data_IF_360317482840
#
_entry.id   IF_360317482840
#
_cell.length_a   1.000
_cell.length_b   1.000
_cell.length_c   1.000
_cell.angle_alpha   90.00
_cell.angle_beta   90.00
_cell.angle_gamma   90.00
#
_symmetry.space_group_name_H-M   'P 1'
#
loop_
_entity.id
_entity.type
_entity.pdbx_description
1 polymer ?
#
# COMPACT_ATOMS: atom_id res chain seq x y z
N UNK A 1 26.61 17.99 8.67
CA UNK A 1 25.96 17.14 9.71
C UNK A 1 25.76 15.86 9.03
N UNK A 2 26.42 15.04 9.57
CA UNK A 2 26.61 13.48 8.83
C UNK A 2 25.10 12.85 9.44
N UNK A 3 24.04 12.60 8.72
CA UNK A 3 23.03 11.79 9.10
C UNK A 3 22.81 10.53 9.13
N UNK A 4 22.86 10.20 10.92
CA UNK A 4 23.22 9.09 11.23
C UNK A 4 21.96 8.39 10.71
N UNK A 5 21.78 7.90 9.50
CA UNK A 5 20.62 7.12 8.43
C UNK A 5 20.64 5.16 9.58
N UNK A 6 19.67 5.24 10.38
CA UNK A 6 19.75 4.02 11.15
C UNK A 6 19.91 3.07 10.12
N UNK A 7 20.32 1.87 9.93
CA UNK A 7 20.14 0.98 9.08
C UNK A 7 18.98 0.43 9.49
N UNK A 8 18.08 0.50 8.18
CA UNK A 8 16.59 0.45 8.30
C UNK A 8 16.70 -1.37 8.12
N UNK A 9 16.41 -1.51 9.68
CA UNK A 9 16.09 -3.48 9.02
C UNK A 9 14.26 -3.82 8.86
N UNK A 10 14.14 -3.47 7.64
CA UNK A 10 12.53 -3.52 7.38
C UNK A 10 11.48 -5.10 8.41
N UNK A 11 10.74 -4.47 8.96
CA UNK A 11 10.10 -5.69 8.98
C UNK A 11 9.12 -6.22 8.25
N UNK A 12 9.17 -7.62 8.55
CA UNK A 12 9.37 -8.39 6.58
C UNK A 12 7.27 -8.67 6.45
N UNK A 13 6.54 -8.41 7.61
CA UNK A 13 5.66 -8.33 7.21
C UNK A 13 4.69 -6.90 6.60
N UNK A 14 5.66 -5.86 7.26
CA UNK A 14 5.17 -4.06 6.76
C UNK A 14 5.72 -4.18 5.66
N UNK A 15 6.94 -4.96 4.92
CA UNK A 15 7.28 -4.67 3.67
C UNK A 15 6.73 -5.29 2.95
N UNK A 16 6.18 -6.51 2.78
CA UNK A 16 5.34 -6.96 1.67
C UNK A 16 4.12 -6.23 1.50
N UNK A 17 3.14 -6.01 3.02
CA UNK A 17 2.08 -5.10 2.72
C UNK A 17 2.20 -4.14 1.58
N UNK A 18 3.21 -3.00 2.10
CA UNK A 18 3.97 -1.90 1.30
C UNK A 18 3.76 -2.22 0.14
N UNK A 19 4.81 -3.00 -0.41
CA UNK A 19 4.91 -3.78 -1.99
C UNK A 19 3.66 -4.37 -2.48
N UNK A 20 2.59 -5.02 -1.94
CA UNK A 20 1.62 -5.26 -2.38
C UNK A 20 0.90 -4.35 -2.80
N UNK A 21 0.35 -3.11 -1.74
CA UNK A 21 -0.37 -2.17 -2.18
C UNK A 21 0.01 -1.45 -3.28
N UNK A 22 1.52 -1.18 -3.61
CA UNK A 22 2.37 -0.09 -4.87
C UNK A 22 1.95 -1.03 -5.99
N UNK A 23 1.96 -2.37 -5.75
CA UNK A 23 1.53 -3.19 -7.29
C UNK A 23 0.26 -3.65 -7.50
N UNK A 24 -0.63 -3.57 -6.47
CA UNK A 24 -1.70 -3.11 -7.13
C UNK A 24 -2.38 -1.19 -7.78
N UNK A 25 -1.49 -0.18 -7.00
CA UNK A 25 -1.81 0.91 -7.62
C UNK A 25 -0.76 1.23 -8.71
N UNK A 26 0.05 0.17 -9.06
CA UNK A 26 0.63 0.84 -9.94
C UNK A 26 -0.03 0.13 -11.77
N UNK A 27 -0.53 -1.14 -10.52
CA UNK A 27 -1.65 -2.15 -12.17
C UNK A 27 -2.73 -1.53 -12.49
N UNK A 28 -3.31 -0.76 -11.53
CA UNK A 28 -4.62 0.35 -11.91
C UNK A 28 -5.63 -0.55 -12.28
N UNK A 29 -6.00 -1.62 -12.11
CA UNK A 29 -7.06 -2.92 -12.48
C UNK A 29 -6.24 -4.08 -11.00
N UNK A 30 -8.35 -5.16 -11.22
CA UNK A 30 -8.13 -6.13 -10.33
C UNK A 30 -6.93 -7.56 -10.80
N UNK A 31 -6.07 -7.91 -9.63
CA UNK A 31 -5.15 -8.31 -10.12
C UNK A 31 -5.40 -9.83 -9.63
N UNK A 32 -5.29 -11.00 -9.67
CA UNK A 32 -5.15 -12.47 -9.02
C UNK A 32 -3.84 -12.50 -8.21
N UNK A 33 -4.14 -13.39 -7.48
CA UNK A 33 -3.03 -13.84 -6.20
C UNK A 33 -1.74 -14.07 -6.82
N UNK A 34 -1.73 -15.41 -7.88
CA UNK A 34 -0.99 -16.01 -8.97
C UNK A 34 -0.11 -14.85 -9.57
N UNK A 35 -0.53 -13.93 -10.38
CA UNK A 35 -0.15 -12.82 -10.63
C UNK A 35 0.76 -11.93 -9.83
N UNK A 36 0.59 -11.20 -8.67
CA UNK A 36 0.78 -10.82 -7.54
C UNK A 36 1.94 -11.21 -7.12
N UNK A 37 1.97 -12.80 -7.11
CA UNK A 37 2.52 -13.59 -6.14
C UNK A 37 4.21 -13.88 -7.29
N UNK A 38 4.10 -13.83 -8.98
CA UNK A 38 4.89 -13.87 -9.66
C UNK A 38 6.11 -12.36 -9.70
N UNK A 39 4.96 -11.62 -9.62
CA UNK A 39 5.39 -10.04 -9.64
C UNK A 39 6.49 -9.66 -8.35
N UNK A 40 6.54 -9.99 -7.44
CA UNK A 40 6.43 -9.93 -6.27
C UNK A 40 7.53 -10.54 -5.81
N UNK A 41 7.86 -11.84 -6.36
CA UNK A 41 8.59 -13.22 -5.76
C UNK A 41 8.14 -13.19 -4.57
N UNK A 42 6.84 -13.76 -4.53
CA UNK A 42 6.65 -13.96 -3.29
C UNK A 42 6.06 -15.38 -3.12
N UNK A 43 5.84 -16.13 -2.10
CA UNK A 43 4.92 -17.32 -2.26
C UNK A 43 3.76 -17.17 -2.07
N UNK A 44 2.44 -18.08 -2.76
CA UNK A 44 1.01 -17.74 -2.63
C UNK A 44 0.33 -17.69 -1.58
N UNK A 45 0.98 -18.71 -0.71
CA UNK A 45 0.68 -18.68 0.67
C UNK A 45 1.04 -17.45 1.43
N UNK A 46 2.04 -16.77 1.58
CA UNK A 46 2.48 -15.67 2.49
C UNK A 46 1.51 -14.47 1.71
N UNK A 47 1.75 -14.57 0.59
CA UNK A 47 0.87 -13.24 -0.36
C UNK A 47 -0.65 -13.35 0.01
N UNK A 48 -1.54 -14.87 0.08
CA UNK A 48 -2.53 -14.61 0.58
C UNK A 48 -3.18 -14.06 1.62
N UNK A 49 -1.90 -14.66 2.20
CA UNK A 49 -2.48 -13.50 4.17
C UNK A 49 -2.39 -12.49 4.53
N UNK A 50 -1.27 -12.18 3.79
CA UNK A 50 -1.05 -10.85 3.34
C UNK A 50 -2.17 -9.60 2.89
N UNK A 51 -3.13 -10.43 1.83
CA UNK A 51 -3.86 -10.08 1.10
C UNK A 51 -5.24 -10.27 1.97
N UNK A 52 -5.36 -10.95 2.61
CA UNK A 52 -6.14 -10.95 3.99
C UNK A 52 -6.46 -10.10 5.02
N UNK A 53 -5.18 -10.40 5.01
CA UNK A 53 -5.08 -9.20 6.47
C UNK A 53 -5.42 -7.58 5.82
N UNK A 54 -4.73 -7.42 4.67
CA UNK A 54 -5.09 -5.90 4.14
C UNK A 54 -6.58 -6.21 3.87
N UNK A 55 -7.28 -7.03 3.55
CA UNK A 55 -9.05 -6.99 3.32
C UNK A 55 -9.13 -6.71 4.31
N UNK A 56 -9.37 -7.29 5.57
CA UNK A 56 -9.78 -6.76 6.66
C UNK A 56 -9.83 -5.77 7.62
N UNK A 57 -8.39 -4.75 7.02
CA UNK A 57 -8.51 -3.52 7.55
C UNK A 57 -9.09 -2.53 6.52
N UNK A 58 -9.97 -3.06 5.58
CA UNK A 58 -10.22 -2.52 4.05
C UNK A 58 -9.00 -2.06 3.10
N UNK A 59 -8.02 -2.07 3.33
CA UNK A 59 -6.76 -1.25 2.27
C UNK A 59 -6.99 -2.05 1.17
N UNK A 60 -7.26 -3.22 0.84
CA UNK A 60 -7.62 -4.29 -0.51
C UNK A 60 -8.86 -4.59 -0.37
N UNK A 61 -9.26 -4.85 -1.77
CA UNK A 61 -10.68 -5.84 -1.81
C UNK A 61 -10.60 -6.54 -2.57
N UNK A 62 -11.70 -7.97 -2.28
CA UNK A 62 -11.38 -8.93 -3.05
C UNK A 62 -12.86 -8.75 -3.98
N UNK A 63 -12.87 -8.83 -5.36
CA UNK A 63 -14.11 -9.17 -6.51
C UNK A 63 -14.47 -10.61 -6.23
N UNK A 64 -15.21 -10.60 -6.64
CA UNK A 64 -16.21 -11.74 -7.55
C UNK A 64 -15.33 -12.60 -8.25
N UNK A 65 -14.57 -12.15 -8.97
CA UNK A 65 -13.81 -13.35 -9.65
C UNK A 65 -11.91 -13.58 -9.16
N UNK A 66 -12.30 -13.15 -7.90
CA UNK A 66 -10.95 -13.49 -6.67
C UNK A 66 -9.88 -13.14 -7.08
N UNK A 67 -9.58 -11.95 -7.49
CA UNK A 67 -9.04 -10.69 -7.65
C UNK A 67 -8.98 -9.45 -6.86
N UNK A 68 -8.09 -9.06 -6.48
CA UNK A 68 -7.80 -7.71 -5.78
C UNK A 68 -7.67 -6.84 -5.97
N UNK A 69 -8.12 -5.56 -5.89
CA UNK A 69 -7.63 -4.28 -6.01
C UNK A 69 -7.50 -3.07 -4.62
N UNK A 70 -7.33 -1.80 -4.82
CA UNK A 70 -7.38 -0.80 -3.47
C UNK A 70 -8.22 -0.80 -3.47
N UNK A 71 -8.75 -0.56 -1.55
CA UNK A 71 -9.82 -0.79 -1.22
C UNK A 71 -9.63 0.90 -0.77
N UNK A 72 -11.58 1.39 -0.53
CA UNK A 72 -11.90 2.31 0.09
C UNK A 72 -10.90 3.30 1.06
N UNK A 73 -10.41 2.38 2.40
CA UNK A 73 -9.72 2.90 3.24
C UNK A 73 -8.30 3.69 2.99
N UNK A 74 -7.46 3.33 1.80
CA UNK A 74 -6.87 4.28 1.59
C UNK A 74 -7.10 5.55 1.37
N UNK A 75 -8.02 6.13 0.64
CA UNK A 75 -8.57 7.14 0.30
C UNK A 75 -9.02 7.57 1.83
N UNK A 76 -9.70 7.48 2.61
CA UNK A 76 -9.62 7.82 4.08
C UNK A 76 -8.86 8.19 4.79
N UNK A 77 -8.07 7.20 4.67
CA UNK A 77 -6.31 7.69 5.50
C UNK A 77 -5.19 8.78 4.75
N UNK A 78 -5.59 8.95 3.41
CA UNK A 78 -4.97 9.85 2.62
C UNK A 78 -5.69 11.17 2.51
N UNK A 79 -6.97 10.99 3.25
CA UNK A 79 -8.11 12.59 3.37
C UNK A 79 -7.65 12.77 4.84
N UNK A 80 -7.05 12.21 5.90
CA UNK A 80 -6.80 12.08 7.20
C UNK A 80 -5.75 12.55 7.25
N UNK A 81 -4.52 12.72 6.26
CA UNK A 81 -3.27 12.35 5.94
C UNK A 81 -2.94 14.48 5.25
N UNK A 82 -3.88 14.71 5.21
CA UNK A 82 -4.09 15.69 3.98
C UNK A 82 -3.42 17.30 4.86
N UNK A 83 -2.25 17.23 4.03
CA UNK A 83 -1.64 18.54 4.60
C UNK A 83 -2.29 19.69 4.97
N UNK A 84 -2.50 21.14 5.48
CA UNK A 84 -3.10 22.07 5.85
C UNK A 84 -2.53 22.99 4.56
N UNK A 85 -3.08 22.88 3.17
CA UNK A 85 -2.48 23.81 2.03
C UNK A 85 -2.64 24.77 2.00
N UNK A 86 -3.42 25.49 2.90
CA UNK A 86 -3.66 27.04 3.16
C UNK A 86 -2.03 27.49 4.10
N UNK A 87 -1.64 26.55 4.76
CA UNK A 87 -0.70 26.55 5.66
C UNK A 87 0.58 26.37 5.08
N UNK A 88 0.53 25.66 4.27
CA UNK A 88 2.17 25.36 3.38
C UNK A 88 1.84 26.34 2.12
N UNK A 89 0.81 26.98 1.58
CA UNK A 89 0.95 28.35 0.59
C UNK A 89 1.20 29.41 1.06
N UNK A 90 1.18 29.72 2.37
CA UNK A 90 1.33 31.11 2.98
C UNK A 90 2.76 31.78 2.68
N UNK A 91 3.98 31.23 2.59
CA UNK A 91 5.37 31.70 2.28
C UNK A 91 5.13 31.91 1.02
N UNK A 92 4.47 31.59 -0.09
CA UNK A 92 4.39 32.22 -1.27
C UNK A 92 3.10 32.87 -1.81
N UNK A 93 2.32 33.37 -1.06
CA UNK A 93 1.11 34.44 -1.24
C UNK A 93 2.46 35.91 -0.64
N UNK A 94 2.53 36.16 -1.76
CA UNK A 94 2.65 37.96 -1.77
C UNK A 94 1.69 38.91 -2.42
#
# INVERSE_FOLDING_TARGET
MAESTATLRPVPAVDKAARVLRALAEGGRPMGISELARNLKVSKGTLRDVLLTLAHFGFVVRDADTRFRLGPELRSLADASAPDLRALAQPYLV
#
